data_IF_469732255863
#
_entry.id   IF_469732255863
#
_cell.length_a   1.000
_cell.length_b   1.000
_cell.length_c   1.000
_cell.angle_alpha   90.00
_cell.angle_beta   90.00
_cell.angle_gamma   90.00
#
_symmetry.space_group_name_H-M   'P 1'
#
loop_
_entity.id
_entity.type
_entity.pdbx_description
1 polymer ?
#
# COMPACT_ATOMS: atom_id res chain seq x y z
N UNK A 1 -16.92 -2.07 -12.12
CA UNK A 1 -15.77 -1.39 -12.86
C UNK A 1 -15.55 -0.14 -12.56
N UNK A 2 -16.84 0.53 -13.25
CA UNK A 2 -17.10 1.57 -13.31
C UNK A 2 -16.69 2.82 -12.24
N UNK A 3 -16.74 2.15 -11.00
CA UNK A 3 -16.49 3.14 -9.65
C UNK A 3 -15.34 3.13 -9.49
N UNK A 4 -13.92 2.34 -10.46
CA UNK A 4 -12.58 2.71 -10.75
C UNK A 4 -12.38 3.12 -11.93
N UNK A 5 -12.98 3.96 -12.61
CA UNK A 5 -12.79 4.94 -14.06
C UNK A 5 -12.36 6.05 -13.82
N UNK A 6 -10.97 6.31 -13.99
CA UNK A 6 -10.27 7.39 -13.83
C UNK A 6 -9.28 7.53 -12.91
N UNK A 7 -9.64 6.51 -12.06
CA UNK A 7 -8.22 6.52 -10.66
C UNK A 7 -6.77 6.16 -11.33
N UNK A 8 -5.95 6.77 -10.50
CA UNK A 8 -4.45 6.29 -10.79
C UNK A 8 -4.11 5.63 -10.11
N UNK A 9 -3.28 4.64 -10.96
CA UNK A 9 -2.56 3.65 -10.10
C UNK A 9 -1.36 3.74 -9.84
N UNK A 10 -0.51 4.01 -8.65
CA UNK A 10 0.56 4.91 -8.34
C UNK A 10 1.76 3.71 -8.56
N UNK A 11 1.67 2.38 -7.96
CA UNK A 11 2.45 1.35 -7.48
C UNK A 11 1.65 0.06 -7.57
N UNK A 12 2.67 -0.89 -8.27
CA UNK A 12 2.43 -2.26 -8.02
C UNK A 12 3.45 -2.98 -7.36
N UNK A 13 3.17 -4.31 -7.20
CA UNK A 13 4.45 -4.88 -6.37
C UNK A 13 4.10 -6.37 -6.20
N UNK A 14 4.81 -7.72 -6.37
CA UNK A 14 4.46 -8.88 -5.53
C UNK A 14 4.76 -9.38 -4.78
N UNK A 15 4.41 -10.23 -3.37
CA UNK A 15 5.70 -10.82 -2.94
C UNK A 15 5.98 -12.63 -3.85
N UNK A 16 6.76 -13.50 -2.93
CA UNK A 16 7.06 -14.39 -2.78
C UNK A 16 5.68 -15.66 -3.55
N UNK A 17 4.72 -15.66 -2.86
CA UNK A 17 3.29 -15.96 -3.00
C UNK A 17 3.01 -15.69 -4.44
N UNK A 18 3.19 -14.88 -4.93
CA UNK A 18 2.73 -14.61 -5.98
C UNK A 18 1.59 -13.54 -5.95
N UNK A 19 1.23 -13.18 -4.55
CA UNK A 19 -0.15 -12.09 -3.83
C UNK A 19 0.25 -11.21 -4.56
N UNK A 20 -0.22 -9.99 -5.41
CA UNK A 20 0.18 -8.99 -6.15
C UNK A 20 -0.73 -8.05 -5.19
N UNK A 21 -0.49 -6.90 -4.99
CA UNK A 21 -0.86 -6.06 -4.43
C UNK A 21 -0.71 -4.22 -5.43
N UNK A 22 -2.23 -3.56 -5.18
CA UNK A 22 -1.90 -2.38 -5.86
C UNK A 22 -2.15 -1.32 -5.28
N UNK A 23 -1.59 -0.04 -5.16
CA UNK A 23 -2.10 1.50 -4.61
C UNK A 23 -2.68 2.20 -5.63
N UNK A 24 -4.13 2.99 -5.07
CA UNK A 24 -4.64 3.78 -5.81
C UNK A 24 -4.73 5.20 -5.07
N UNK A 25 -5.07 6.13 -6.01
CA UNK A 25 -5.35 7.32 -5.52
C UNK A 25 -6.26 7.33 -4.53
N UNK A 26 -7.28 7.04 -4.62
CA UNK A 26 -8.57 6.86 -3.52
C UNK A 26 -8.37 5.47 -2.26
N UNK A 27 -8.28 4.51 -3.18
CA UNK A 27 -8.61 3.23 -1.87
C UNK A 27 -7.15 2.59 -1.45
N UNK A 28 -6.27 3.59 -1.23
CA UNK A 28 -5.22 3.29 -0.52
C UNK A 28 -4.59 1.84 -1.02
N UNK A 29 -4.26 0.47 -0.35
CA UNK A 29 -3.52 -0.04 -0.75
C UNK A 29 -4.80 -1.55 -1.12
N UNK A 30 -4.73 -2.11 -2.12
CA UNK A 30 -5.43 -3.63 -2.30
C UNK A 30 -4.85 -4.55 -2.94
N UNK A 31 -4.67 -6.23 -2.13
CA UNK A 31 -3.88 -6.97 -2.96
C UNK A 31 -5.32 -8.22 -3.20
N UNK A 32 -4.42 -9.05 -4.35
CA UNK A 32 -5.00 -9.90 -5.25
C UNK A 32 -4.38 -11.18 -5.59
N UNK A 33 -4.81 -12.58 -4.75
CA UNK A 33 -4.03 -13.52 -4.75
C UNK A 33 -4.57 -14.64 -5.82
N UNK A 34 -4.81 -13.91 -7.23
CA UNK A 34 -5.80 -14.75 -8.02
C UNK A 34 -4.91 -13.82 -9.50
N UNK A 35 -4.27 -13.44 -9.23
CA UNK A 35 -3.66 -12.21 -10.26
C UNK A 35 -4.67 -11.03 -11.01
N UNK A 36 -5.07 -10.94 -10.43
CA UNK A 36 -6.34 -9.56 -10.16
C UNK A 36 -7.24 -9.74 -11.01
N UNK A 37 -8.36 -10.54 -10.87
CA UNK A 37 -8.85 -11.57 -10.86
C UNK A 37 -10.10 -10.76 -10.01
N UNK A 38 -9.41 -10.81 -8.59
CA UNK A 38 -10.42 -10.16 -7.66
C UNK A 38 -9.81 -9.43 -6.64
N UNK A 39 -10.07 -8.60 -6.01
CA UNK A 39 -9.37 -7.48 -5.32
C UNK A 39 -9.78 -7.33 -3.78
N UNK A 40 -8.89 -7.39 -2.92
CA UNK A 40 -9.19 -7.49 -1.28
C UNK A 40 -8.41 -5.95 -0.83
N UNK A 41 -9.00 -4.84 -0.06
CA UNK A 41 -8.82 -3.34 0.26
C UNK A 41 -8.00 -3.97 1.86
N UNK A 42 -6.79 -3.54 2.06
CA UNK A 42 -6.78 -3.43 2.70
C UNK A 42 -6.57 -2.33 3.65
N UNK A 43 -6.49 -1.86 5.10
CA UNK A 43 -6.52 -0.81 5.75
C UNK A 43 -5.38 -0.67 6.08
N UNK A 44 -5.05 0.86 5.48
CA UNK A 44 -3.96 1.75 5.60
C UNK A 44 -4.07 2.90 6.32
N UNK A 45 -2.82 3.59 6.58
CA UNK A 45 -2.87 4.91 7.08
C UNK A 45 -3.08 6.19 6.31
N UNK A 46 -3.54 6.99 6.41
CA UNK A 46 -4.06 7.97 5.49
C UNK A 46 -2.95 8.77 4.58
N UNK A 47 -2.28 8.07 3.63
CA UNK A 47 -1.31 8.51 2.86
C UNK A 47 -1.59 8.14 1.18
N UNK A 48 -1.19 8.97 0.70
CA UNK A 48 -0.70 8.40 -0.97
C UNK A 48 0.09 7.62 -1.00
N UNK A 49 -0.01 6.46 -1.51
CA UNK A 49 0.55 5.08 -1.32
C UNK A 49 1.50 5.39 -2.72
N UNK A 50 2.90 6.38 -2.94
CA UNK A 50 3.80 5.89 -4.45
C UNK A 50 4.75 4.73 -4.37
N UNK A 51 4.81 3.96 -3.26
CA UNK A 51 6.02 2.92 -3.18
C UNK A 51 5.14 1.79 -2.08
N UNK A 52 5.85 0.18 -2.55
CA UNK A 52 4.99 -0.91 -1.87
C UNK A 52 6.46 -1.31 -1.86
N UNK A 53 6.76 -2.00 -0.85
CA UNK A 53 7.60 -3.24 -0.94
C UNK A 53 6.97 -4.63 -0.06
N UNK A 54 7.13 -5.75 -0.24
CA UNK A 54 6.66 -6.78 0.38
C UNK A 54 7.36 -7.83 0.53
N UNK A 55 7.59 -8.29 1.79
CA UNK A 55 8.02 -9.47 2.52
C UNK A 55 6.84 -10.32 2.57
N UNK A 56 6.31 -11.43 1.71
CA UNK A 56 5.33 -12.46 2.24
C UNK A 56 5.80 -13.05 2.74
N UNK A 57 6.78 -14.42 3.34
CA UNK A 57 7.67 -14.82 3.67
C UNK A 57 7.44 -14.59 5.19
N UNK A 58 7.49 -13.48 5.75
CA UNK A 58 7.52 -12.51 7.18
C UNK A 58 6.50 -11.86 7.38
N UNK A 59 5.48 -11.66 6.55
CA UNK A 59 4.11 -11.05 6.83
C UNK A 59 4.34 -9.19 6.64
N UNK A 60 5.66 -8.85 6.26
CA UNK A 60 6.20 -7.29 6.41
C UNK A 60 5.56 -6.93 4.98
N UNK A 61 5.01 -5.69 5.28
CA UNK A 61 4.43 -4.60 3.96
C UNK A 61 5.52 -3.55 4.72
N UNK A 62 6.33 -2.70 3.68
CA UNK A 62 6.40 -1.23 3.46
C UNK A 62 5.13 -1.04 2.66
N UNK A 63 4.92 0.57 3.22
CA UNK A 63 4.33 1.65 2.49
C UNK A 63 5.18 3.30 2.52
N UNK A 64 5.36 3.81 1.54
CA UNK A 64 5.92 4.77 1.13
C UNK A 64 5.11 5.97 0.33
N UNK A 65 4.63 7.33 1.00
CA UNK A 65 3.83 8.10 0.06
C UNK A 65 3.97 9.46 1.21
N UNK A 66 2.88 10.18 0.60
CA UNK A 66 3.18 11.84 0.92
C UNK A 66 1.69 11.69 2.00
N UNK A 67 1.73 12.51 2.88
CA UNK A 67 0.22 12.91 3.75
C UNK A 67 0.15 13.98 3.21
N UNK A 68 -1.22 14.13 3.52
CA UNK A 68 -2.18 15.56 2.95
C UNK A 68 -1.65 16.99 3.77
N UNK A 69 -0.89 16.87 4.29
CA UNK A 69 -0.03 18.69 4.47
C UNK A 69 1.77 18.07 3.79
N UNK A 70 1.57 17.52 2.92
CA UNK A 70 3.12 17.77 1.78
C UNK A 70 3.91 16.80 2.31
N UNK A 71 4.10 16.08 3.78
CA UNK A 71 5.02 15.26 4.42
C UNK A 71 4.94 14.27 3.72
N UNK A 72 6.36 13.66 3.74
CA UNK A 72 6.70 12.28 3.11
C UNK A 72 6.60 11.26 4.68
N UNK A 73 5.62 10.23 4.54
CA UNK A 73 6.31 9.46 5.72
C UNK A 73 6.26 7.98 4.73
N UNK A 74 6.58 7.41 6.02
CA UNK A 74 7.12 5.43 5.65
C UNK A 74 6.57 4.78 6.59
N UNK A 75 5.42 3.87 6.55
CA UNK A 75 4.71 2.97 7.25
C UNK A 75 5.44 1.37 7.36
N UNK A 76 5.17 0.72 8.24
CA UNK A 76 5.80 -0.39 8.32
C UNK A 76 4.65 -1.61 9.00
N UNK A 77 3.79 -2.63 7.95
CA UNK A 77 3.04 -3.85 9.11
C UNK A 77 4.33 -4.72 9.25
N UNK A 78 3.70 -5.53 10.03
CA UNK A 78 4.72 -6.76 10.54
C UNK A 78 3.08 -7.99 10.57
N UNK A 79 2.09 -7.62 10.12
CA UNK A 79 0.51 -8.33 10.49
C UNK A 79 -0.15 -8.49 9.02
N UNK A 80 1.04 -8.47 7.73
CA UNK A 80 0.31 -9.20 6.58
C UNK A 80 -0.99 -7.67 6.40
N UNK A 81 -0.75 -6.40 6.79
CA UNK A 81 -1.60 -4.64 6.37
C UNK A 81 -2.59 -4.78 7.82
N UNK A 82 -2.80 -5.50 8.55
CA UNK A 82 -3.66 -5.39 9.72
C UNK A 82 -3.27 -4.07 10.03
N UNK A 83 -2.02 -4.20 11.05
CA UNK A 83 -1.43 -2.77 11.56
C UNK A 83 -0.61 -2.06 10.88
N UNK A 84 -0.21 -0.33 11.43
CA UNK A 84 1.28 0.05 10.47
C UNK A 84 1.19 1.05 11.67
N UNK A 85 2.91 0.79 11.65
CA UNK A 85 4.01 1.48 12.45
C UNK A 85 4.19 2.77 11.45
N UNK A 86 4.15 3.95 12.30
CA UNK A 86 5.39 5.31 11.46
C UNK A 86 6.69 4.88 11.78
N UNK A 87 7.51 4.31 10.55
CA UNK A 87 9.10 4.12 10.95
C UNK A 87 9.82 5.37 10.14
N UNK A 88 9.32 6.36 9.37
CA UNK A 88 10.18 7.45 9.03
C UNK A 88 9.03 8.96 8.78
N UNK A 89 9.55 9.54 8.91
CA UNK A 89 9.01 11.42 8.35
C UNK A 89 9.58 11.78 8.16
N UNK A 90 9.91 12.94 7.36
CA UNK A 90 10.80 14.12 6.91
C UNK A 90 9.90 15.56 7.29
N UNK A 91 8.56 15.32 8.09
CA UNK A 91 8.14 16.65 8.97
C UNK A 91 8.68 17.48 10.29
N UNK A 92 10.29 16.65 10.66
CA UNK A 92 10.94 17.24 11.50
C UNK A 92 12.42 17.80 10.97
N UNK A 93 12.56 17.81 9.19
CA UNK A 93 13.47 18.21 8.60
C UNK A 93 13.38 19.71 8.33
#
# INVERSE_FOLDING_TARGET
>A
IEQYEGLLIFALAFDENGILYASTDQFGLSKSADLGKTWEKINTPEITIMSISVDGQNNILYVAGYVHDGFQEVYKSSDDGSTWDLIGTNKEL
#
